data_IF_031659409898
#
_entry.id   IF_031659409898
#
_cell.length_a   1.000
_cell.length_b   1.000
_cell.length_c   1.000
_cell.angle_alpha   90.00
_cell.angle_beta   90.00
_cell.angle_gamma   90.00
#
_symmetry.space_group_name_H-M   'P 1'
#
loop_
_entity.id
_entity.type
_entity.pdbx_description
1 polymer ?
#
# COMPACT_ATOMS: atom_id res chain seq x y z
N UNK A 1 -12.72 -5.37 48.57
CA UNK A 1 -11.73 -4.31 47.82
C UNK A 1 -11.32 -5.36 47.37
N UNK A 2 -11.22 -5.67 45.96
CA UNK A 2 -10.07 -5.94 44.89
C UNK A 2 -8.90 -4.98 44.87
N UNK A 3 -7.60 -5.88 44.57
CA UNK A 3 -6.32 -5.25 44.62
C UNK A 3 -6.74 -3.54 43.30
N UNK A 4 -6.18 -3.13 43.54
CA UNK A 4 -5.71 -1.95 42.20
C UNK A 4 -5.32 -2.75 41.36
N UNK A 5 -6.06 -2.68 40.26
CA UNK A 5 -5.02 -3.48 38.84
C UNK A 5 -4.17 -2.17 38.58
N UNK A 6 -3.28 -2.35 37.97
CA UNK A 6 -1.95 -1.61 37.20
C UNK A 6 -2.75 -0.75 36.24
N UNK A 7 -3.02 0.41 35.87
CA UNK A 7 -3.69 1.11 34.89
C UNK A 7 -2.48 1.91 34.05
N UNK A 8 -2.30 1.70 32.67
CA UNK A 8 -1.71 2.68 31.89
C UNK A 8 -2.10 4.08 30.83
N UNK A 9 -1.85 4.95 30.90
CA UNK A 9 -2.15 5.90 30.10
C UNK A 9 -1.82 5.00 28.35
N UNK A 10 -3.45 5.57 27.61
CA UNK A 10 -3.26 5.69 25.77
C UNK A 10 -1.95 6.80 25.71
N UNK A 11 -1.33 6.05 25.09
CA UNK A 11 0.57 6.84 24.42
C UNK A 11 1.51 6.91 25.44
N UNK A 12 1.04 6.16 26.43
CA UNK A 12 2.43 5.58 27.32
C UNK A 12 3.66 4.78 27.20
N UNK A 13 4.72 4.92 27.10
CA UNK A 13 6.04 4.24 26.52
C UNK A 13 6.57 3.21 27.48
N UNK A 14 5.71 1.98 27.54
CA UNK A 14 6.38 1.01 28.12
C UNK A 14 7.68 0.29 27.81
N UNK A 15 8.56 0.96 27.11
CA UNK A 15 9.45 0.15 26.34
C UNK A 15 10.73 -0.04 27.50
N UNK A 16 10.86 0.63 28.42
CA UNK A 16 11.47 0.42 29.66
C UNK A 16 12.41 -1.10 30.33
N UNK A 17 11.57 -1.73 30.06
CA UNK A 17 11.58 -2.98 30.28
C UNK A 17 12.94 -4.32 29.99
N UNK A 18 13.43 -3.72 28.33
CA UNK A 18 14.31 -4.64 28.15
C UNK A 18 15.74 -4.10 27.25
N UNK A 19 16.13 -4.00 28.35
CA UNK A 19 17.67 -3.50 27.98
C UNK A 19 18.65 -4.64 27.68
N UNK A 20 18.58 -5.74 27.21
CA UNK A 20 19.16 -6.62 25.66
C UNK A 20 18.76 -6.88 24.12
N UNK A 21 19.48 -6.99 23.56
CA UNK A 21 19.50 -7.22 22.13
C UNK A 21 17.91 -6.97 21.06
N UNK A 22 17.44 -5.93 20.75
CA UNK A 22 16.99 -5.93 19.32
C UNK A 22 17.23 -4.65 18.21
N UNK A 23 17.33 -5.25 17.45
CA UNK A 23 18.13 -3.95 16.21
C UNK A 23 16.90 -2.82 16.02
N UNK A 24 17.40 -1.60 15.61
CA UNK A 24 16.43 -0.74 16.08
C UNK A 24 15.37 0.02 15.02
N UNK A 25 14.02 -0.16 15.56
CA UNK A 25 12.94 0.55 14.84
C UNK A 25 12.37 0.48 16.41
N UNK A 26 11.42 1.73 16.21
CA UNK A 26 10.78 1.75 17.79
C UNK A 26 9.80 1.45 17.89
N UNK A 27 9.49 0.96 19.45
CA UNK A 27 8.30 0.25 19.45
C UNK A 27 7.42 1.09 19.76
N UNK A 28 6.33 0.78 19.09
CA UNK A 28 5.35 1.24 19.09
C UNK A 28 3.85 -0.01 19.05
N UNK A 29 3.50 -0.07 19.96
CA UNK A 29 2.91 -0.63 19.93
C UNK A 29 1.26 -1.68 18.91
N UNK A 30 1.88 -1.94 17.71
CA UNK A 30 1.21 -2.34 16.61
C UNK A 30 0.90 -3.43 16.39
N UNK A 31 -0.59 -3.58 15.77
CA UNK A 31 -1.44 -4.51 15.57
C UNK A 31 -2.04 -4.46 13.72
N UNK A 32 -1.06 -5.55 12.82
CA UNK A 32 -1.60 -5.41 11.13
C UNK A 32 -3.17 -5.50 11.56
N UNK A 33 -3.69 -4.88 10.73
CA UNK A 33 -5.15 -5.01 10.14
C UNK A 33 -5.06 -4.74 8.34
N UNK A 34 -6.09 -5.42 7.74
CA UNK A 34 -6.73 -5.12 6.16
C UNK A 34 -6.32 -3.51 5.62
N UNK A 35 -5.61 -3.29 5.01
CA UNK A 35 -5.90 -2.04 4.72
C UNK A 35 -6.90 -1.67 3.08
N UNK A 36 -7.79 -0.63 4.07
CA UNK A 36 -9.15 -0.39 3.22
C UNK A 36 -8.90 0.04 1.63
N UNK A 37 -8.64 -0.65 1.13
CA UNK A 37 -8.31 -0.40 -0.71
C UNK A 37 -10.11 0.31 -1.17
N UNK A 38 -10.22 1.16 -1.35
CA UNK A 38 -10.96 1.55 -1.88
C UNK A 38 -11.46 1.34 -3.33
N UNK A 39 -11.88 0.62 -3.71
CA UNK A 39 -12.11 0.00 -5.45
C UNK A 39 -13.69 0.42 -5.70
N UNK A 40 -12.80 1.30 -6.67
CA UNK A 40 -14.29 1.96 -7.07
C UNK A 40 -14.44 0.67 -8.29
N UNK A 41 -15.80 0.00 -7.76
CA UNK A 41 -16.30 -1.24 -8.07
C UNK A 41 -17.18 -0.46 -9.18
N UNK A 42 -17.09 -0.20 -10.27
CA UNK A 42 -18.16 0.37 -10.93
C UNK A 42 -17.91 -0.03 -12.35
N UNK A 43 -16.98 -0.83 -12.69
CA UNK A 43 -16.96 -1.64 -14.83
C UNK A 43 -17.06 -2.93 -14.60
N UNK A 44 -16.90 -3.65 -13.78
CA UNK A 44 -17.51 -4.88 -14.16
C UNK A 44 -19.50 -5.14 -14.84
N UNK A 45 -19.24 -5.25 -15.79
CA UNK A 45 -20.18 -5.53 -16.60
C UNK A 45 -20.50 -5.20 -18.40
N UNK A 46 -19.30 -5.73 -18.84
CA UNK A 46 -19.64 -5.85 -20.52
C UNK A 46 -18.78 -7.41 -20.70
N UNK A 47 -20.01 -8.25 -21.04
CA UNK A 47 -19.62 -9.34 -22.09
C UNK A 47 -19.72 -9.56 -23.42
N UNK A 48 -19.19 -10.54 -24.03
CA UNK A 48 -19.46 -10.98 -25.76
C UNK A 48 -19.22 -9.31 -26.54
N UNK A 49 -18.20 -9.88 -27.80
CA UNK A 49 -17.65 -11.38 -27.96
C UNK A 49 -16.93 -11.10 -29.44
N UNK A 50 -15.94 -11.87 -29.63
CA UNK A 50 -15.42 -12.13 -30.81
C UNK A 50 -14.82 -13.25 -31.00
N UNK A 51 -14.58 -14.44 -32.34
CA UNK A 51 -14.46 -15.48 -32.75
C UNK A 51 -13.07 -15.91 -32.70
N UNK A 52 -12.91 -17.34 -32.25
CA UNK A 52 -11.69 -17.94 -32.57
C UNK A 52 -11.53 -18.26 -33.28
N UNK A 53 -10.14 -18.38 -34.29
CA UNK A 53 -9.45 -18.77 -35.59
C UNK A 53 -8.59 -20.16 -35.38
N UNK A 54 -8.86 -21.43 -36.08
CA UNK A 54 -8.80 -22.44 -35.64
C UNK A 54 -6.87 -22.56 -36.37
N UNK A 55 -6.05 -23.25 -36.16
CA UNK A 55 -5.63 -24.69 -36.54
C UNK A 55 -4.82 -24.87 -37.60
N UNK A 56 -3.36 -25.55 -37.35
CA UNK A 56 -2.14 -26.26 -37.68
C UNK A 56 -1.42 -25.80 -39.22
N UNK A 57 -0.55 -26.27 -39.10
CA UNK A 57 0.14 -26.58 -40.26
C UNK A 57 1.68 -25.90 -40.60
N UNK A 58 2.73 -26.99 -40.23
CA UNK A 58 4.17 -26.56 -40.35
C UNK A 58 4.38 -26.60 -41.83
N UNK A 59 4.97 -25.92 -42.64
CA UNK A 59 5.76 -25.88 -43.66
C UNK A 59 6.64 -24.76 -44.31
N UNK A 60 7.31 -24.96 -44.88
CA UNK A 60 9.00 -24.14 -44.55
C UNK A 60 8.52 -23.24 -46.38
N UNK A 61 9.32 -21.92 -46.30
CA UNK A 61 9.59 -20.78 -46.96
C UNK A 61 9.05 -20.69 -48.07
N UNK A 62 8.44 -19.13 -48.34
CA UNK A 62 9.34 -18.65 -49.26
C UNK A 62 8.80 -16.79 -49.28
N UNK A 63 10.00 -16.20 -48.86
CA UNK A 63 9.27 -14.68 -48.92
C UNK A 63 8.75 -14.00 -50.24
N UNK A 64 7.99 -13.55 -49.58
CA UNK A 64 7.37 -12.68 -50.50
C UNK A 64 5.34 -12.61 -50.10
N UNK A 65 5.45 -11.29 -49.46
CA UNK A 65 4.10 -11.14 -48.53
C UNK A 65 3.57 -9.81 -49.88
N UNK A 66 2.44 -10.09 -49.89
CA UNK A 66 1.48 -9.34 -50.93
C UNK A 66 0.64 -8.70 -50.30
N UNK A 67 0.16 -7.30 -50.54
CA UNK A 67 -0.93 -6.72 -50.48
C UNK A 67 -1.53 -5.57 -51.36
N UNK A 68 -3.13 -5.67 -51.53
CA UNK A 68 -4.03 -4.60 -52.35
C UNK A 68 -3.34 -3.39 -52.17
N UNK A 69 -3.43 -2.40 -52.86
CA UNK A 69 -2.56 -0.97 -52.14
C UNK A 69 -4.20 -0.07 -52.48
N UNK A 70 -5.18 0.15 -51.22
CA UNK A 70 -6.39 1.10 -51.54
C UNK A 70 -6.01 2.76 -51.56
N UNK A 71 -4.92 3.09 -50.91
CA UNK A 71 -4.86 4.78 -50.78
C UNK A 71 -4.19 4.86 -52.01
N UNK A 72 -3.13 4.91 -52.50
CA UNK A 72 -1.98 5.23 -53.28
C UNK A 72 -2.11 5.06 -54.57
N UNK A 73 -2.82 4.16 -55.31
CA UNK A 73 -2.13 3.70 -57.08
C UNK A 73 -3.62 3.73 -57.27
N UNK A 74 -4.88 3.52 -56.85
CA UNK A 74 -5.97 3.72 -57.12
C UNK A 74 -6.58 2.02 -57.83
N UNK A 75 -7.50 1.56 -57.27
CA UNK A 75 -8.07 0.20 -57.24
C UNK A 75 -7.56 -0.98 -58.00
N UNK A 76 -6.72 -1.45 -56.88
CA UNK A 76 -6.76 -3.35 -56.76
C UNK A 76 -5.47 -3.44 -57.39
N UNK A 77 -4.09 -2.77 -57.32
CA UNK A 77 -3.17 -2.83 -57.74
C UNK A 77 -2.39 -4.27 -56.54
N UNK A 78 -1.71 -4.74 -57.01
CA UNK A 78 -1.28 -6.48 -55.64
C UNK A 78 0.35 -5.74 -55.65
N UNK A 79 0.55 -5.38 -54.55
CA UNK A 79 2.25 -4.75 -54.12
C UNK A 79 3.13 -5.50 -53.31
N UNK A 80 4.39 -5.73 -53.43
CA UNK A 80 5.18 -6.52 -52.06
C UNK A 80 5.31 -5.73 -51.08
N UNK A 81 5.11 -6.27 -50.31
CA UNK A 81 5.16 -5.55 -48.93
C UNK A 81 6.91 -6.04 -48.26
N UNK A 82 7.29 -5.07 -47.79
CA UNK A 82 8.83 -5.29 -46.95
C UNK A 82 8.43 -5.81 -46.02
N UNK A 83 7.82 -5.06 -44.73
CA UNK A 83 7.67 -5.25 -43.01
C UNK A 83 6.47 -4.57 -42.75
N UNK A 84 6.22 -4.88 -42.10
CA UNK A 84 5.05 -4.50 -41.22
C UNK A 84 5.71 -3.57 -40.17
N UNK A 85 5.14 -2.30 -39.81
CA UNK A 85 5.81 -1.39 -38.91
C UNK A 85 5.39 -1.51 -37.58
N UNK A 86 4.06 -0.75 -37.96
CA UNK A 86 2.71 -0.52 -36.99
C UNK A 86 1.34 -1.26 -36.91
N UNK A 87 0.57 -1.08 -35.63
CA UNK A 87 -0.48 -2.01 -35.82
C UNK A 87 -1.70 -0.26 -35.23
N UNK A 88 -2.68 -0.17 -35.44
CA UNK A 88 -3.77 0.34 -34.77
C UNK A 88 -4.93 -0.07 -34.77
N UNK A 89 -6.15 0.37 -33.99
CA UNK A 89 -7.63 0.10 -34.25
C UNK A 89 -8.28 1.21 -34.19
N UNK A 90 -9.34 1.44 -35.52
CA UNK A 90 -9.82 2.01 -35.50
C UNK A 90 -11.29 1.43 -35.35
N UNK A 91 -12.72 2.60 -34.96
CA UNK A 91 -14.06 2.19 -35.23
C UNK A 91 -14.67 2.59 -36.84
N UNK A 92 -15.17 2.13 -37.33
CA UNK A 92 -15.59 2.63 -38.78
C UNK A 92 -17.14 3.56 -38.00
N UNK A 93 -17.31 3.60 -39.35
CA UNK A 93 -18.65 4.64 -39.13
C UNK A 93 -20.16 3.92 -38.46
N UNK A 94 -19.80 2.19 -38.77
CA UNK A 94 -20.88 1.60 -38.32
C UNK A 94 -20.43 0.65 -36.42
N UNK A 95 -20.23 1.83 -35.86
CA UNK A 95 -18.80 1.34 -34.71
C UNK A 95 -17.94 -0.18 -34.52
N UNK A 96 -18.00 -0.93 -36.02
CA UNK A 96 -17.46 -1.90 -35.76
C UNK A 96 -15.98 -1.96 -35.69
N UNK A 97 -14.91 -2.37 -35.39
CA UNK A 97 -13.46 -2.21 -34.77
C UNK A 97 -12.92 -2.76 -35.92
N UNK A 98 -11.68 -1.81 -36.60
CA UNK A 98 -11.04 -2.16 -37.75
C UNK A 98 -9.74 -1.43 -37.28
N UNK A 99 -8.86 -3.06 -37.98
CA UNK A 99 -7.45 -2.82 -37.55
C UNK A 99 -7.10 -2.66 -38.57
N UNK A 100 -6.05 -2.03 -38.97
CA UNK A 100 -5.19 -1.61 -39.80
C UNK A 100 -3.40 -1.14 -39.06
N UNK A 101 -2.32 -1.79 -40.01
CA UNK A 101 -0.98 -2.05 -40.43
C UNK A 101 -0.86 -1.19 -41.23
N UNK A 102 0.76 0.09 -40.38
CA UNK A 102 1.50 0.55 -40.96
C UNK A 102 2.61 -0.09 -42.01
N UNK A 103 2.30 -0.32 -43.15
CA UNK A 103 3.01 -1.35 -44.06
C UNK A 103 4.09 -0.30 -44.79
N UNK A 104 5.18 -0.91 -44.65
CA UNK A 104 6.50 -0.58 -45.61
C UNK A 104 6.46 -0.94 -46.88
N UNK A 105 6.39 -0.69 -48.07
CA UNK A 105 6.72 -1.34 -49.00
C UNK A 105 7.72 -1.06 -49.66
N UNK A 106 8.35 -2.61 -50.90
CA UNK A 106 9.14 -2.74 -51.49
C UNK A 106 10.01 -1.66 -52.40
N UNK A 107 8.75 -1.13 -53.29
CA UNK A 107 9.22 0.00 -54.12
C UNK A 107 10.00 1.28 -53.86
N UNK A 108 9.89 1.35 -52.31
CA UNK A 108 9.96 2.54 -52.16
C UNK A 108 9.20 3.76 -52.08
N UNK A 109 7.58 3.16 -52.33
CA UNK A 109 6.81 3.84 -51.85
C UNK A 109 6.35 4.55 -50.73
N UNK A 110 5.65 5.59 -49.67
CA UNK A 110 5.82 5.60 -48.90
C UNK A 110 5.38 4.99 -47.90
N UNK A 111 5.27 4.90 -46.87
CA UNK A 111 4.67 3.92 -45.59
C UNK A 111 3.18 4.39 -45.16
N UNK A 112 2.21 3.32 -45.32
CA UNK A 112 0.53 3.67 -45.45
C UNK A 112 0.21 2.89 -44.65
N UNK A 113 -0.94 2.95 -43.89
CA UNK A 113 -1.99 2.21 -42.90
C UNK A 113 -2.82 1.69 -43.92
N UNK A 114 -2.82 0.38 -43.83
CA UNK A 114 -3.47 -0.82 -44.68
C UNK A 114 -4.76 -1.56 -43.75
N UNK A 115 -5.95 -2.03 -43.99
CA UNK A 115 -6.66 -2.53 -43.03
C UNK A 115 -6.04 -4.09 -43.31
N UNK A 116 -6.18 -4.81 -42.40
CA UNK A 116 -5.75 -5.86 -42.29
C UNK A 116 -6.43 -6.69 -43.71
N UNK A 117 -7.63 -6.70 -44.22
CA UNK A 117 -8.24 -6.99 -45.10
C UNK A 117 -7.45 -6.95 -46.51
N UNK A 118 -6.86 -5.91 -46.75
CA UNK A 118 -5.70 -5.84 -47.34
C UNK A 118 -4.26 -6.46 -47.94
N UNK A 119 -4.19 -7.03 -46.67
CA UNK A 119 -2.89 -8.06 -46.27
C UNK A 119 -3.47 -9.56 -46.12
N UNK A 120 -1.53 -10.31 -47.27
CA UNK A 120 -2.07 -11.19 -46.73
C UNK A 120 -1.66 -11.82 -45.03
N UNK A 121 -2.47 -12.89 -44.79
CA UNK A 121 -2.67 -13.96 -43.61
C UNK A 121 -0.92 -14.37 -43.35
N UNK A 122 0.01 -14.37 -44.19
CA UNK A 122 0.95 -14.79 -43.64
C UNK A 122 1.70 -13.41 -43.27
N UNK A 123 1.70 -12.16 -43.44
CA UNK A 123 2.38 -11.17 -43.16
C UNK A 123 1.64 -10.46 -41.31
N UNK A 124 0.74 -10.96 -41.23
CA UNK A 124 -0.21 -10.49 -40.47
C UNK A 124 0.37 -11.11 -38.65
N UNK A 125 0.71 -12.99 -39.68
CA UNK A 125 1.02 -13.73 -38.63
C UNK A 125 2.55 -14.06 -37.94
N UNK A 126 3.47 -13.16 -39.23
CA UNK A 126 4.79 -12.71 -39.02
C UNK A 126 4.72 -11.88 -38.41
N UNK A 127 3.90 -10.88 -38.55
CA UNK A 127 4.25 -10.05 -37.24
C UNK A 127 3.54 -9.72 -35.84
N UNK A 128 2.63 -10.71 -35.21
CA UNK A 128 2.51 -11.45 -34.45
C UNK A 128 3.19 -12.17 -33.49
N UNK A 129 3.93 -12.92 -34.59
CA UNK A 129 4.97 -13.96 -34.16
C UNK A 129 6.23 -13.09 -33.61
N UNK A 130 6.50 -12.26 -34.36
CA UNK A 130 7.50 -11.00 -34.09
C UNK A 130 7.14 -10.31 -32.39
N UNK A 131 5.96 -9.68 -32.29
CA UNK A 131 5.70 -9.47 -31.14
C UNK A 131 5.83 -10.81 -30.28
N UNK A 132 5.10 -11.59 -30.00
CA UNK A 132 5.18 -12.79 -29.00
C UNK A 132 6.49 -13.37 -28.60
N UNK A 133 7.45 -13.13 -30.02
CA UNK A 133 8.77 -13.58 -30.27
C UNK A 133 10.02 -12.52 -29.12
N UNK A 134 9.49 -11.35 -29.40
CA UNK A 134 10.40 -10.25 -28.33
C UNK A 134 9.76 -10.86 -26.73
N UNK A 135 8.10 -10.51 -27.03
CA UNK A 135 7.83 -10.64 -25.43
C UNK A 135 8.23 -11.76 -24.50
N UNK A 136 8.44 -12.91 -25.48
CA UNK A 136 8.77 -14.19 -24.32
C UNK A 136 10.03 -14.45 -24.67
N UNK A 137 11.08 -13.09 -25.18
CA UNK A 137 12.75 -13.41 -25.09
C UNK A 137 13.25 -12.29 -23.94
N UNK A 138 12.04 -11.17 -23.91
CA UNK A 138 12.04 -10.12 -22.83
C UNK A 138 13.19 -9.16 -23.34
N UNK A 139 13.37 -8.77 -24.72
CA UNK A 139 13.36 -8.04 -25.82
C UNK A 139 12.85 -7.15 -25.84
N UNK A 140 13.28 -5.94 -24.72
CA UNK A 140 12.82 -4.67 -24.32
C UNK A 140 12.63 -3.52 -25.85
N UNK A 141 13.60 -3.92 -26.07
CA UNK A 141 13.98 -2.96 -27.43
C UNK A 141 12.99 -3.32 -28.33
N UNK A 142 12.87 -4.42 -28.69
CA UNK A 142 12.22 -4.48 -30.48
C UNK A 142 10.65 -4.45 -29.67
N UNK A 143 10.40 -4.95 -28.16
CA UNK A 143 8.73 -4.24 -27.36
C UNK A 143 8.39 -3.09 -28.08
N UNK A 144 9.51 -1.95 -27.23
CA UNK A 144 9.27 -0.84 -27.24
C UNK A 144 8.82 0.10 -28.33
N UNK A 145 10.39 -0.63 -29.79
CA UNK A 145 9.60 -0.26 -31.37
C UNK A 145 8.64 -0.81 -31.88
N UNK A 146 8.06 -1.86 -31.15
CA UNK A 146 6.85 -1.86 -32.16
C UNK A 146 6.03 -1.06 -30.96
N UNK A 147 5.82 -1.09 -29.56
CA UNK A 147 4.84 -0.25 -29.13
C UNK A 147 4.20 1.33 -29.80
N UNK A 148 5.71 1.92 -30.22
CA UNK A 148 5.98 3.13 -31.12
C UNK A 148 5.25 3.45 -32.47
N UNK A 149 5.11 2.34 -33.02
CA UNK A 149 4.12 1.87 -34.23
C UNK A 149 2.68 2.04 -33.71
N UNK A 150 2.30 2.40 -32.83
CA UNK A 150 0.85 2.38 -32.47
C UNK A 150 0.40 0.96 -31.61
N UNK A 151 1.36 -0.22 -30.98
CA UNK A 151 1.12 -1.27 -31.32
C UNK A 151 0.93 -0.96 -29.69
N UNK A 152 0.47 -0.23 -28.94
CA UNK A 152 0.04 0.02 -27.47
C UNK A 152 -1.46 -1.81 -27.40
N UNK A 153 -2.12 -1.70 -28.53
CA UNK A 153 -3.03 -3.17 -29.09
C UNK A 153 -2.70 -3.91 -28.42
N UNK A 154 -1.29 -4.28 -28.51
CA UNK A 154 -1.19 -5.45 -28.39
C UNK A 154 -0.52 -6.08 -26.86
N UNK A 155 -0.21 -4.63 -26.45
CA UNK A 155 -0.32 -4.67 -24.62
C UNK A 155 -1.32 -5.97 -24.23
N UNK A 156 -2.99 -5.81 -25.17
CA UNK A 156 -3.63 -6.11 -24.75
C UNK A 156 -4.19 -7.32 -25.38
N UNK A 157 -3.26 -7.78 -26.22
CA UNK A 157 -3.61 -9.06 -27.03
C UNK A 157 -3.12 -10.55 -25.74
N UNK A 158 -3.57 -11.40 -25.95
CA UNK A 158 -3.26 -12.61 -25.20
C UNK A 158 -2.84 -13.88 -26.09
N UNK A 159 -2.45 -14.98 -25.25
CA UNK A 159 -1.53 -15.82 -26.16
C UNK A 159 -2.30 -17.20 -26.16
N UNK A 160 -1.74 -17.97 -26.74
CA UNK A 160 -3.50 -19.44 -26.46
C UNK A 160 -3.45 -20.03 -25.19
N UNK A 161 -2.93 -19.54 -24.52
CA UNK A 161 -3.56 -19.69 -22.46
C UNK A 161 -3.55 -18.66 -21.88
N UNK A 162 -4.49 -17.50 -22.52
CA UNK A 162 -4.67 -16.34 -21.95
C UNK A 162 -3.91 -15.23 -20.88
N UNK A 163 -2.70 -15.39 -21.22
CA UNK A 163 -1.81 -14.89 -20.82
C UNK A 163 -1.29 -13.60 -22.10
N UNK A 164 -1.55 -12.52 -21.07
CA UNK A 164 -0.43 -11.19 -21.73
C UNK A 164 0.53 -11.06 -21.56
N UNK A 165 1.08 -10.02 -22.41
CA UNK A 165 2.55 -9.69 -22.67
C UNK A 165 2.86 -9.23 -20.47
N UNK A 166 2.03 -8.81 -20.23
CA UNK A 166 2.01 -8.28 -18.95
C UNK A 166 3.01 -9.62 -18.08
N UNK A 167 1.85 -10.70 -18.19
CA UNK A 167 2.42 -12.08 -17.25
C UNK A 167 3.92 -12.42 -18.27
N UNK A 168 4.53 -12.31 -18.78
CA UNK A 168 5.94 -12.89 -19.70
C UNK A 168 6.50 -11.76 -18.73
N UNK A 169 6.82 -10.16 -19.01
CA UNK A 169 7.34 -9.49 -18.19
C UNK A 169 7.25 -9.35 -16.94
N UNK A 170 6.37 -10.21 -16.04
CA UNK A 170 6.18 -9.99 -14.63
C UNK A 170 6.83 -11.74 -14.70
N UNK A 171 7.11 -13.32 -15.16
CA UNK A 171 7.52 -13.81 -15.14
C UNK A 171 8.79 -13.82 -15.39
N UNK A 172 9.66 -12.77 -16.02
CA UNK A 172 10.80 -12.69 -16.53
C UNK A 172 11.41 -11.15 -15.29
N UNK A 173 10.76 -10.66 -14.62
CA UNK A 173 11.41 -9.62 -13.28
C UNK A 173 11.36 -8.30 -14.35
N UNK A 174 10.92 -8.10 -15.23
CA UNK A 174 11.17 -6.78 -15.97
C UNK A 174 10.40 -5.55 -15.54
N UNK A 175 10.56 -5.27 -14.36
CA UNK A 175 9.28 -4.19 -14.03
C UNK A 175 9.83 -2.61 -15.04
N UNK A 176 10.46 -2.45 -15.75
CA UNK A 176 10.48 -0.89 -16.74
C UNK A 176 9.52 -1.54 -17.59
N UNK A 177 9.72 -2.64 -18.40
CA UNK A 177 8.95 -3.66 -19.06
C UNK A 177 7.17 -3.42 -19.36
N UNK A 178 6.69 -4.01 -17.33
CA UNK A 178 5.58 -4.04 -17.04
C UNK A 178 4.94 -2.58 -16.52
N UNK A 179 5.83 -1.80 -16.36
CA UNK A 179 5.25 -0.44 -16.08
C UNK A 179 5.19 0.10 -17.87
N UNK A 180 5.53 -0.25 -18.74
CA UNK A 180 5.17 0.54 -20.04
C UNK A 180 4.33 -0.07 -20.76
N UNK A 181 3.87 -1.73 -20.25
CA UNK A 181 2.90 -2.28 -21.11
C UNK A 181 1.60 -1.96 -20.27
N UNK A 182 1.73 -1.88 -18.90
CA UNK A 182 0.16 -1.27 -18.08
C UNK A 182 -0.11 0.13 -18.24
N UNK A 183 0.74 1.02 -18.83
CA UNK A 183 0.55 2.56 -19.38
C UNK A 183 -0.41 2.32 -20.85
N UNK A 184 0.11 1.63 -21.60
CA UNK A 184 -0.16 1.11 -23.05
C UNK A 184 -1.41 0.44 -23.22
N UNK A 185 -2.37 0.57 -21.60
CA UNK A 185 -3.73 -0.22 -21.19
C UNK A 185 -3.39 -1.79 -21.15
N UNK A 186 -1.99 -2.48 -20.86
CA UNK A 186 -2.65 -3.43 -20.61
C UNK A 186 -3.10 -3.68 -19.57
N UNK A 187 -4.04 -4.94 -19.40
CA UNK A 187 -4.62 -5.76 -18.48
C UNK A 187 -3.75 -6.11 -17.14
N UNK A 188 -3.93 -5.52 -16.14
CA UNK A 188 -3.11 -5.80 -14.95
C UNK A 188 -3.09 -7.21 -14.11
N UNK A 189 -4.63 -7.50 -13.77
CA UNK A 189 -5.70 -8.18 -12.96
C UNK A 189 -5.86 -9.22 -13.90
N UNK A 190 -5.46 -9.34 -15.49
CA UNK A 190 -5.88 -11.02 -16.03
C UNK A 190 -5.28 -11.85 -15.51
N UNK A 191 -6.13 -13.04 -15.29
CA UNK A 191 -5.87 -14.46 -15.13
C UNK A 191 -5.92 -14.99 -16.06
N UNK A 192 -4.21 -15.66 -16.29
CA UNK A 192 -4.29 -17.04 -17.25
C UNK A 192 -5.28 -18.31 -17.12
N UNK A 193 -5.15 -19.41 -17.83
CA UNK A 193 -6.01 -20.28 -17.75
C UNK A 193 -6.03 -21.00 -16.66
N UNK A 194 -4.53 -21.25 -15.95
CA UNK A 194 -4.89 -21.45 -14.67
C UNK A 194 -5.09 -20.69 -13.48
N UNK A 195 -5.52 -19.41 -13.34
CA UNK A 195 -6.46 -18.50 -12.53
C UNK A 195 -5.18 -17.15 -12.61
N UNK A 196 -3.60 -17.70 -13.02
CA UNK A 196 -2.29 -16.88 -12.23
C UNK A 196 -2.57 -15.23 -13.31
N UNK A 197 -2.52 -14.76 -12.41
CA UNK A 197 -2.67 -12.70 -12.64
C UNK A 197 -0.71 -12.68 -12.98
N UNK A 198 -0.66 -11.85 -13.27
CA UNK A 198 1.01 -10.79 -13.15
C UNK A 198 1.45 -10.87 -12.15
N UNK A 199 0.31 -10.73 -11.21
CA UNK A 199 1.05 -10.81 -9.41
C UNK A 199 1.82 -11.81 -9.00
N UNK A 200 0.80 -13.29 -9.48
CA UNK A 200 0.86 -14.24 -9.16
C UNK A 200 2.13 -14.86 -9.68
N UNK A 201 2.52 -14.27 -11.35
CA UNK A 201 3.90 -14.83 -11.58
C UNK A 201 4.99 -14.34 -11.36
N UNK A 202 4.93 -13.02 -10.99
CA UNK A 202 6.05 -12.13 -10.34
C UNK A 202 6.26 -12.35 -8.77
N UNK A 203 5.56 -12.93 -8.21
CA UNK A 203 5.50 -13.18 -7.00
C UNK A 203 6.39 -14.95 -6.31
N UNK A 204 5.84 -15.71 -7.51
CA UNK A 204 6.34 -17.22 -7.45
C UNK A 204 7.45 -17.35 -8.57
N UNK A 205 8.18 -16.19 -9.33
CA UNK A 205 9.87 -16.21 -9.85
C UNK A 205 10.38 -14.87 -8.99
N UNK A 206 9.92 -14.70 -7.30
CA UNK A 206 10.60 -13.81 -6.55
C UNK A 206 10.96 -12.00 -7.11
N UNK A 207 10.70 -11.90 -7.67
CA UNK A 207 10.83 -10.52 -8.79
C UNK A 207 10.38 -9.32 -7.89
N UNK A 208 10.63 -8.89 -7.17
CA UNK A 208 10.52 -8.11 -5.93
C UNK A 208 10.03 -6.70 -6.82
N UNK A 209 10.75 -6.23 -7.75
CA UNK A 209 10.77 -5.05 -8.57
C UNK A 209 10.06 -5.08 -9.28
N UNK A 210 8.98 -6.18 -9.63
CA UNK A 210 8.49 -6.48 -10.75
C UNK A 210 6.58 -6.35 -10.04
N UNK A 211 6.82 -6.90 -8.61
CA UNK A 211 5.67 -6.72 -7.87
C UNK A 211 5.56 -5.35 -7.40
N UNK A 212 6.65 -4.58 -6.95
CA UNK A 212 6.21 -3.09 -6.79
C UNK A 212 5.65 -2.54 -8.23
N UNK A 213 6.15 -2.54 -9.23
CA UNK A 213 5.62 -1.98 -10.41
C UNK A 213 4.20 -2.29 -10.78
N UNK A 214 3.87 -3.60 -10.15
CA UNK A 214 2.20 -4.16 -10.38
C UNK A 214 1.61 -3.38 -9.39
N UNK A 215 1.48 -3.56 -7.96
CA UNK A 215 0.80 -3.03 -7.08
C UNK A 215 0.47 -1.19 -7.16
N UNK A 216 2.04 -0.86 -7.75
CA UNK A 216 1.84 0.56 -8.07
C UNK A 216 0.87 0.92 -9.61
N UNK A 217 0.93 0.04 -10.35
CA UNK A 217 0.02 -0.38 -11.24
C UNK A 217 -1.61 -0.39 -10.78
N UNK A 218 -1.88 -0.83 -9.68
CA UNK A 218 -3.32 -0.88 -9.13
C UNK A 218 -3.79 -2.57 -9.24
N UNK A 219 -2.13 -3.19 -8.92
CA UNK A 219 -2.84 -5.04 -8.89
C UNK A 219 -3.16 -5.07 -7.83
N UNK A 220 -4.55 -5.99 -7.94
CA UNK A 220 -5.35 -6.88 -6.81
C UNK A 220 -4.45 -7.75 -5.95
N UNK A 221 -4.16 -7.39 -5.12
CA UNK A 221 -3.03 -8.64 -4.42
C UNK A 221 -3.98 -9.48 -3.63
N UNK A 222 -5.44 -9.06 -3.48
CA UNK A 222 -6.41 -10.65 -3.18
C UNK A 222 -6.95 -11.52 -4.25
N UNK A 223 -6.81 -11.02 -5.43
CA UNK A 223 -7.16 -12.05 -6.66
C UNK A 223 -6.77 -13.49 -6.59
N UNK A 224 -7.47 -14.39 -6.27
CA UNK A 224 -7.38 -15.62 -6.01
C UNK A 224 -7.08 -16.66 -7.55
N UNK A 225 -6.10 -17.23 -7.18
CA UNK A 225 -5.78 -18.44 -8.40
C UNK A 225 -6.88 -19.91 -8.54
N UNK A 226 -6.76 -20.65 -9.93
CA UNK A 226 -7.65 -21.42 -9.67
C UNK A 226 -7.80 -22.58 -8.71
N UNK A 227 -6.92 -22.67 -7.99
CA UNK A 227 -6.97 -23.55 -6.65
C UNK A 227 -7.37 -22.45 -5.45
N UNK A 228 -7.40 -21.39 -5.37
CA UNK A 228 -8.27 -20.62 -4.70
C UNK A 228 -7.28 -19.80 -3.55
N UNK A 229 -5.85 -19.69 -3.79
CA UNK A 229 -4.95 -19.16 -3.49
C UNK A 229 -4.73 -17.48 -3.98
N UNK A 230 -4.46 -16.50 -2.90
CA UNK A 230 -3.69 -15.67 -3.04
C UNK A 230 -2.23 -15.41 -3.73
N UNK A 231 -1.97 -14.58 -4.60
CA UNK A 231 -0.21 -14.40 -4.60
C UNK A 231 0.67 -14.06 -3.26
N UNK A 232 -0.30 -14.01 -2.00
CA UNK A 232 0.95 -14.42 -1.29
C UNK A 232 0.76 -15.61 -0.69
N UNK A 233 -0.12 -16.28 -0.70
CA UNK A 233 -0.73 -17.73 0.46
C UNK A 233 0.26 -18.86 -0.86
N UNK A 234 0.72 -18.20 -2.19
CA UNK A 234 1.10 -18.50 -3.42
C UNK A 234 2.70 -19.22 -3.07
N UNK A 235 3.01 -18.33 -2.36
CA UNK A 235 4.68 -17.13 -1.79
C UNK A 235 4.74 -18.99 -0.33
N UNK A 236 3.64 -18.27 0.09
CA UNK A 236 3.65 -19.14 1.66
C UNK A 236 3.78 -20.68 1.28
N UNK A 237 2.87 -21.46 0.43
CA UNK A 237 2.95 -22.83 0.55
C UNK A 237 4.22 -22.91 -0.89
N UNK A 238 4.99 -22.15 -1.64
CA UNK A 238 5.98 -22.42 -2.08
C UNK A 238 7.42 -22.33 -1.16
N UNK A 239 6.89 -21.38 0.10
CA UNK A 239 8.52 -21.37 1.26
C UNK A 239 7.93 -22.45 1.79
N UNK A 240 6.78 -22.89 2.32
CA UNK A 240 6.47 -24.58 2.74
C UNK A 240 7.48 -25.50 2.48
N UNK A 241 7.38 -25.57 0.71
CA UNK A 241 7.58 -26.61 0.51
C UNK A 241 8.75 -26.89 -0.06
N UNK A 242 10.05 -26.00 0.61
CA UNK A 242 11.37 -25.71 0.47
C UNK A 242 11.93 -26.58 1.65
N UNK A 243 12.41 -27.23 1.67
CA UNK A 243 13.74 -27.75 2.96
C UNK A 243 14.78 -26.58 3.41
N UNK A 244 14.66 -26.81 4.24
CA UNK A 244 15.98 -25.70 4.95
C UNK A 244 17.19 -26.30 5.17
N UNK A 245 17.82 -27.28 4.11
CA UNK A 245 18.91 -27.80 5.10
C UNK A 245 19.59 -27.94 3.83
N UNK A 246 19.81 -27.21 2.36
CA UNK A 246 20.82 -26.96 0.98
C UNK A 246 21.19 -25.14 1.45
N UNK A 247 22.15 -24.88 1.14
CA UNK A 247 22.23 -23.39 0.58
C UNK A 247 21.43 -22.65 -0.26
N UNK A 248 21.53 -23.20 -1.22
CA UNK A 248 20.49 -22.87 -2.33
C UNK A 248 19.31 -22.46 -2.57
N UNK A 249 18.69 -23.58 -1.51
CA UNK A 249 17.10 -23.93 -1.18
C UNK A 249 17.00 -22.58 0.08
N UNK A 250 17.70 -22.40 0.82
CA UNK A 250 17.63 -21.32 2.23
C UNK A 250 17.91 -20.19 1.36
N UNK A 251 18.91 -20.01 0.16
CA UNK A 251 18.67 -18.33 -0.40
C UNK A 251 17.30 -18.32 -1.06
N UNK A 252 16.54 -19.12 -2.07
CA UNK A 252 15.55 -19.37 -2.25
C UNK A 252 14.40 -19.06 -1.14
N UNK A 253 14.77 -19.23 -0.14
CA UNK A 253 13.96 -19.06 0.96
C UNK A 253 13.59 -17.93 1.32
N UNK A 254 14.85 -17.38 1.84
CA UNK A 254 15.43 -15.53 1.68
C UNK A 254 14.35 -14.97 0.96
N UNK A 255 14.43 -14.90 -0.75
CA UNK A 255 14.12 -14.06 -1.60
C UNK A 255 12.56 -14.45 -1.55
N UNK A 256 12.06 -15.45 -1.19
CA UNK A 256 10.16 -15.87 -0.95
C UNK A 256 10.14 -14.79 0.28
N UNK A 257 10.64 -14.69 1.77
CA UNK A 257 10.32 -14.17 2.96
C UNK A 257 10.48 -12.63 2.48
N UNK A 258 11.08 -12.19 1.60
CA UNK A 258 11.55 -10.90 0.94
C UNK A 258 9.89 -10.55 0.48
N UNK A 259 9.63 -11.35 -0.40
CA UNK A 259 8.32 -11.30 -1.24
C UNK A 259 7.20 -11.38 -0.74
N UNK A 260 7.21 -12.31 0.43
CA UNK A 260 6.22 -12.11 1.70
C UNK A 260 5.94 -10.72 2.14
N UNK A 261 7.20 -10.16 3.02
CA UNK A 261 7.21 -8.87 3.66
C UNK A 261 6.61 -7.54 2.56
N UNK A 262 7.21 -7.97 1.37
CA UNK A 262 6.42 -6.91 0.80
C UNK A 262 4.98 -6.80 0.41
N UNK A 263 4.47 -8.23 0.35
CA UNK A 263 2.92 -8.01 -0.09
C UNK A 263 2.30 -7.67 1.00
N UNK A 264 2.76 -8.49 2.31
CA UNK A 264 2.30 -8.03 4.13
C UNK A 264 2.01 -6.56 4.06
N UNK A 265 3.38 -6.01 3.90
CA UNK A 265 3.68 -4.22 4.12
C UNK A 265 2.76 -3.86 3.01
N UNK A 266 2.03 -4.20 1.67
CA UNK A 266 1.18 -3.31 1.37
C UNK A 266 -0.52 -4.16 0.88
N UNK A 267 -0.94 -4.95 1.78
CA UNK A 267 -1.85 -5.63 2.34
C UNK A 267 -2.35 -5.29 3.87
N UNK A 268 -1.74 -4.91 4.29
CA UNK A 268 -1.69 -4.74 6.00
C UNK A 268 -1.29 -2.83 6.22
N UNK A 269 -1.97 -2.74 6.83
CA UNK A 269 -1.20 -1.42 7.64
C UNK A 269 -1.10 -1.60 9.16
N UNK A 270 0.38 -1.29 9.94
CA UNK A 270 0.40 -1.37 11.11
C UNK A 270 -0.22 -0.66 11.71
N UNK A 271 -1.31 -0.46 12.62
CA UNK A 271 -2.45 0.44 13.57
C UNK A 271 -1.56 0.17 14.89
N UNK A 272 -1.79 1.42 15.38
CA UNK A 272 -1.66 1.37 17.21
C UNK A 272 -3.30 1.02 17.66
N UNK A 273 -3.55 0.06 18.72
CA UNK A 273 -4.74 0.03 18.98
C UNK A 273 -5.51 0.43 20.04
N UNK A 274 -6.74 0.98 20.20
CA UNK A 274 -7.05 1.51 21.31
C UNK A 274 -7.05 0.60 22.53
N UNK A 275 -7.39 -0.52 22.34
CA UNK A 275 -7.42 -1.53 23.49
C UNK A 275 -7.08 -3.07 23.01
N UNK A 276 -6.97 -4.02 24.04
CA UNK A 276 -7.52 -5.43 23.44
C UNK A 276 -8.72 -5.84 24.77
N UNK A 277 -9.37 -6.40 23.88
CA UNK A 277 -10.57 -6.64 25.02
C UNK A 277 -10.87 -7.97 25.55
N UNK A 278 -10.86 -8.88 24.81
CA UNK A 278 -10.16 -10.61 25.20
C UNK A 278 -9.45 -11.47 24.38
N UNK A 279 -9.25 -12.75 25.23
CA UNK A 279 -7.86 -13.56 24.54
C UNK A 279 -8.87 -15.16 23.98
N UNK A 280 -9.09 -15.38 22.98
CA UNK A 280 -9.19 -17.04 22.55
C UNK A 280 -8.62 -17.30 21.68
N UNK A 281 -8.90 -18.81 22.00
CA UNK A 281 -8.20 -19.96 20.51
C UNK A 281 -9.17 -20.08 19.39
N UNK A 282 -8.72 -20.15 18.24
CA UNK A 282 -9.25 -20.55 17.51
C UNK A 282 -9.33 -22.20 17.33
N UNK A 283 -10.84 -22.83 17.92
CA UNK A 283 -10.56 -24.30 17.51
C UNK A 283 -10.25 -25.19 16.32
N UNK A 284 -10.66 -24.07 15.03
CA UNK A 284 -9.93 -24.77 13.59
C UNK A 284 -8.44 -24.48 13.23
N UNK A 285 -8.05 -23.53 13.42
CA UNK A 285 -6.31 -23.06 13.49
C UNK A 285 -5.26 -23.41 14.44
N UNK A 286 -5.66 -23.55 15.82
CA UNK A 286 -5.25 -24.03 16.62
C UNK A 286 -4.68 -22.70 17.43
N UNK A 287 -4.84 -21.89 16.66
CA UNK A 287 -3.83 -20.00 17.15
C UNK A 287 -4.51 -19.24 18.02
N UNK A 288 -3.39 -18.37 19.18
CA UNK A 288 -4.19 -17.60 19.87
C UNK A 288 -4.47 -16.50 18.97
N UNK A 289 -6.13 -16.05 19.20
CA UNK A 289 -6.59 -14.77 18.78
C UNK A 289 -6.85 -13.57 19.83
N UNK A 290 -6.63 -12.14 19.55
CA UNK A 290 -6.77 -11.34 20.37
C UNK A 290 -8.54 -10.42 19.80
N UNK A 291 -9.33 -9.98 20.90
CA UNK A 291 -9.93 -8.81 20.25
C UNK A 291 -9.32 -7.70 20.52
N UNK A 292 -9.70 -7.31 19.57
CA UNK A 292 -8.70 -5.87 19.24
C UNK A 292 -9.44 -4.53 18.91
N UNK A 293 -9.82 -3.72 19.55
CA UNK A 293 -9.93 -2.68 19.38
C UNK A 293 -9.77 -1.32 18.57
N UNK A 294 -9.62 -0.77 17.20
CA UNK A 294 -8.96 0.35 17.24
C UNK A 294 -9.20 1.48 17.51
N UNK A 295 -9.04 2.66 17.20
CA UNK A 295 -9.49 3.93 17.44
C UNK A 295 -10.24 4.17 16.19
N UNK A 296 -10.02 3.95 15.03
CA UNK A 296 -11.20 4.66 14.36
C UNK A 296 -11.95 3.34 13.47
N UNK A 297 -12.27 2.40 14.16
CA UNK A 297 -13.59 1.29 14.17
C UNK A 297 -14.56 1.39 15.32
N UNK A 298 -15.96 1.00 15.08
CA UNK A 298 -16.78 1.16 16.05
C UNK A 298 -16.54 -0.36 16.41
N UNK A 299 -16.67 -1.53 15.73
CA UNK A 299 -16.56 -2.94 16.38
C UNK A 299 -15.14 -3.45 16.71
N UNK A 300 -14.94 -3.71 17.58
CA UNK A 300 -13.46 -4.73 18.02
C UNK A 300 -13.39 -6.11 16.92
N UNK A 301 -12.47 -6.00 16.35
CA UNK A 301 -11.78 -7.07 15.77
C UNK A 301 -10.92 -8.18 16.42
N UNK A 302 -11.59 -9.64 15.90
CA UNK A 302 -10.19 -10.52 16.10
C UNK A 302 -9.27 -11.06 15.17
N UNK A 303 -8.15 -10.56 15.84
CA UNK A 303 -6.42 -10.41 15.61
C UNK A 303 -5.81 -11.73 15.91
N UNK A 304 -5.15 -12.54 14.27
CA UNK A 304 -4.24 -13.65 15.32
C UNK A 304 -2.87 -13.03 15.86
N UNK A 305 -2.64 -14.16 16.58
CA UNK A 305 -1.33 -13.37 17.66
C UNK A 305 -0.26 -13.06 16.76
N UNK A 306 0.01 -13.21 15.81
CA UNK A 306 0.94 -13.13 14.58
C UNK A 306 1.11 -11.83 13.93
N UNK A 307 0.12 -10.99 14.14
CA UNK A 307 -0.13 -9.89 13.70
C UNK A 307 0.06 -8.99 14.88
N UNK A 308 -0.32 -9.38 16.19
CA UNK A 308 -0.24 -8.55 17.26
C UNK A 308 1.20 -8.20 18.20
N UNK A 309 1.65 -6.91 17.92
CA UNK A 309 2.25 -7.41 18.92
C UNK A 309 2.85 -7.99 19.92
N UNK A 310 4.32 -8.35 20.73
CA UNK A 310 4.41 -8.99 21.89
C UNK A 310 4.08 -8.05 23.37
N UNK A 311 4.37 -6.52 22.79
CA UNK A 311 3.86 -5.53 23.89
C UNK A 311 2.76 -5.58 24.24
N UNK A 312 1.46 -5.65 23.03
CA UNK A 312 0.26 -5.73 23.10
C UNK A 312 -0.13 -7.16 23.87
N UNK A 313 0.35 -7.90 23.74
CA UNK A 313 -0.19 -9.08 24.35
C UNK A 313 0.18 -8.76 25.86
N UNK A 314 1.70 -8.98 25.99
CA UNK A 314 2.09 -8.81 27.32
C UNK A 314 1.48 -7.96 28.40
N UNK A 315 0.50 -6.54 27.97
CA UNK A 315 0.30 -5.83 28.08
C UNK A 315 -1.27 -6.25 29.17
N UNK A 316 -2.28 -6.96 28.19
CA UNK A 316 -3.16 -7.60 28.17
C UNK A 316 -3.18 -8.86 28.98
N UNK A 317 -2.21 -9.85 29.03
CA UNK A 317 -2.06 -10.77 29.78
C UNK A 317 -1.17 -10.52 31.76
N UNK A 318 -0.69 -9.16 31.76
CA UNK A 318 -0.16 -8.34 33.09
C UNK A 318 -1.71 -7.70 33.86
N UNK A 319 -2.51 -7.49 32.85
CA UNK A 319 -4.01 -7.10 33.42
C UNK A 319 -3.95 -5.32 33.47
N UNK A 320 -2.95 -4.94 32.59
CA UNK A 320 -3.26 -3.30 32.43
C UNK A 320 -4.19 -3.21 31.54
N UNK A 321 -5.09 -2.36 32.05
CA UNK A 321 -6.46 -1.79 31.71
C UNK A 321 -5.80 -0.59 30.83
N UNK A 322 -6.51 0.27 29.69
CA UNK A 322 -5.83 0.72 28.93
C UNK A 322 -6.96 2.02 29.25
N UNK A 323 -6.62 2.72 29.89
CA UNK A 323 -7.31 4.71 30.11
C UNK A 323 -6.67 5.43 29.08
N UNK A 324 -7.81 6.41 28.79
CA UNK A 324 -7.61 7.38 28.51
C UNK A 324 -7.29 8.45 30.05
N UNK A 325 -6.02 9.15 30.01
CA UNK A 325 -5.80 10.10 31.09
C UNK A 325 -6.09 11.78 30.61
N UNK A 326 -7.03 12.06 31.83
CA UNK A 326 -7.39 13.98 31.87
C UNK A 326 -6.37 14.55 31.80
N UNK A 327 -5.13 13.79 33.21
CA UNK A 327 -4.29 15.05 33.71
C UNK A 327 -3.66 14.07 34.51
N UNK A 328 -2.03 14.81 34.17
CA UNK A 328 -1.03 14.47 35.26
C UNK A 328 -1.53 15.15 36.36
N UNK A 329 -1.84 15.28 37.99
CA UNK A 329 -1.93 15.97 38.75
C UNK A 329 -0.92 16.15 39.69
N UNK A 330 0.11 15.00 39.95
CA UNK A 330 1.04 15.41 40.77
C UNK A 330 2.12 14.35 40.11
N UNK A 331 3.29 14.22 41.58
CA UNK A 331 4.13 13.57 40.64
C UNK A 331 5.07 13.08 42.00
N UNK A 332 5.67 12.04 42.86
CA UNK A 332 6.56 11.39 43.74
C UNK A 332 7.29 11.09 42.89
N UNK A 333 8.64 11.17 44.20
CA UNK A 333 10.16 11.05 43.15
C UNK A 333 10.63 9.74 44.74
N UNK A 334 11.03 8.46 43.72
CA UNK A 334 12.24 8.14 45.28
C UNK A 334 13.37 7.05 44.89
N UNK A 335 14.65 7.89 44.96
CA UNK A 335 15.38 7.74 44.31
C UNK A 335 15.63 8.05 42.75
N UNK A 336 15.77 7.25 41.91
CA UNK A 336 16.01 7.12 40.43
C UNK A 336 13.92 6.65 39.90
N UNK A 337 13.33 6.15 40.49
CA UNK A 337 11.83 5.91 40.58
C UNK A 337 11.06 7.24 40.70
N UNK A 338 10.30 7.59 39.02
CA UNK A 338 9.20 8.54 39.05
C UNK A 338 8.35 7.98 39.37
N UNK A 339 6.99 8.46 40.36
CA UNK A 339 5.40 7.71 39.69
C UNK A 339 5.13 9.34 39.74
N UNK A 340 3.59 9.28 38.85
CA UNK A 340 2.68 10.33 38.86
C UNK A 340 1.36 9.52 39.21
N UNK A 341 0.60 10.98 39.75
CA UNK A 341 -0.46 10.41 40.03
C UNK A 341 -1.56 11.24 39.21
N UNK A 342 -2.38 10.49 38.34
CA UNK A 342 -2.91 10.21 37.12
C UNK A 342 -4.73 10.27 37.12
N UNK A 343 -5.40 11.07 36.73
CA UNK A 343 -6.79 11.60 36.88
C UNK A 343 -7.17 11.07 35.79
N UNK A 344 -7.43 9.70 35.88
CA UNK A 344 -8.43 8.95 34.62
C UNK A 344 -9.89 10.07 34.13
N UNK A 345 -9.95 9.89 31.97
CA UNK A 345 -11.33 11.06 32.31
C UNK A 345 -12.47 9.85 32.55
N UNK A 346 -11.99 8.30 32.86
CA UNK A 346 -13.64 7.63 33.33
C UNK A 346 -13.77 7.80 35.24
N UNK A 347 -14.65 7.91 35.57
CA UNK A 347 -15.48 7.63 37.07
C UNK A 347 -14.25 6.76 37.81
N UNK A 348 -13.20 6.74 37.22
CA UNK A 348 -12.45 5.70 38.22
C UNK A 348 -11.21 6.47 39.25
N UNK A 349 -11.18 6.20 40.19
CA UNK A 349 -10.12 6.71 41.28
C UNK A 349 -8.67 7.12 40.83
N UNK A 350 -8.33 8.26 41.47
CA UNK A 350 -6.66 8.54 40.80
C UNK A 350 -5.95 7.99 41.51
N UNK A 351 -4.92 7.24 40.36
CA UNK A 351 -4.29 5.71 40.73
C UNK A 351 -2.33 6.26 40.85
N UNK A 352 -1.05 5.80 41.13
CA UNK A 352 -0.12 6.10 41.09
C UNK A 352 0.52 5.60 40.23
N UNK A 353 0.92 5.36 39.07
CA UNK A 353 1.40 4.92 37.90
C UNK A 353 3.22 5.48 37.92
N UNK A 354 3.76 4.09 37.82
CA UNK A 354 5.21 4.76 37.44
C UNK A 354 5.16 5.49 35.62
N UNK A 355 6.20 6.50 35.31
CA UNK A 355 6.59 6.90 34.25
C UNK A 355 6.24 6.42 33.04
N UNK A 356 7.00 5.43 33.16
CA UNK A 356 6.58 4.35 32.11
C UNK A 356 5.13 3.89 31.57
N UNK A 357 4.37 4.11 32.27
CA UNK A 357 3.04 4.05 32.22
C UNK A 357 2.17 5.43 32.04
N UNK A 358 3.03 6.43 31.62
CA UNK A 358 2.05 7.44 31.48
C UNK A 358 2.75 8.18 30.25
N UNK A 359 1.65 8.79 29.47
CA UNK A 359 2.20 9.44 28.32
C UNK A 359 2.77 10.98 28.57
N UNK A 360 4.07 10.80 27.82
CA UNK A 360 5.12 11.68 27.88
C UNK A 360 5.05 13.16 27.65
N UNK A 361 3.58 13.05 26.70
CA UNK A 361 2.79 14.87 26.68
C UNK A 361 2.27 15.32 27.40
N UNK A 362 1.36 14.27 28.57
CA UNK A 362 0.55 14.52 30.06
C UNK A 362 1.76 14.97 31.13
N UNK A 363 2.85 14.39 31.03
CA UNK A 363 3.83 14.22 31.85
C UNK A 363 4.64 16.16 31.30
N UNK A 364 5.01 16.64 30.04
CA UNK A 364 5.46 17.60 29.78
C UNK A 364 4.50 18.86 29.81
N UNK A 365 3.43 18.20 29.74
CA UNK A 365 2.21 19.90 29.84
C UNK A 365 2.56 19.60 31.64
N UNK A 366 2.27 19.10 32.31
CA UNK A 366 2.84 19.45 34.21
C UNK A 366 3.33 19.70 34.56
N UNK A 367 5.08 19.53 33.83
CA UNK A 367 6.12 20.13 33.98
C UNK A 367 6.30 21.28 33.89
N UNK A 368 5.56 22.37 32.86
CA UNK A 368 5.45 23.25 31.89
C UNK A 368 4.39 24.00 33.31
N UNK A 369 3.05 23.57 33.50
CA UNK A 369 2.55 24.07 34.35
C UNK A 369 3.54 24.73 35.81
N UNK A 370 4.12 23.44 36.43
CA UNK A 370 4.52 23.74 37.56
C UNK A 370 5.82 24.66 37.72
N UNK A 371 6.63 24.90 36.35
CA UNK A 371 7.84 26.22 36.32
C UNK A 371 7.08 27.63 35.82
N UNK A 372 5.93 27.64 35.15
CA UNK A 372 4.54 28.61 35.10
C UNK A 372 4.72 29.09 36.54
N UNK A 373 3.87 28.48 37.40
CA UNK A 373 3.80 28.80 38.74
C UNK A 373 5.28 29.33 40.13
N UNK A 374 6.21 28.49 39.16
CA UNK A 374 7.06 28.86 40.31
C UNK A 374 7.81 30.29 39.62
N UNK A 375 7.66 30.63 38.47
CA UNK A 375 8.47 32.14 38.35
C UNK A 375 7.58 33.35 38.64
N UNK A 376 6.38 32.67 39.15
CA UNK A 376 5.40 33.16 39.78
C UNK A 376 5.41 33.78 40.81
N UNK A 377 6.58 33.23 41.63
CA UNK A 377 6.81 33.36 43.44
C UNK A 377 7.88 33.81 43.47
N UNK A 378 9.09 33.91 42.18
CA UNK A 378 10.37 34.71 42.42
C UNK A 378 10.39 36.16 42.59
N UNK A 379 9.92 36.67 42.38
CA UNK A 379 9.93 38.43 41.91
C UNK A 379 8.95 38.93 43.15
N UNK A 380 9.48 38.79 44.34
CA UNK A 380 9.94 39.38 45.93
C UNK A 380 11.25 39.71 46.85
N UNK A 381 11.48 40.44 47.04
CA UNK A 381 12.56 41.41 47.92
C UNK A 381 14.26 41.03 47.23
N UNK A 382 14.31 42.27 46.33
CA UNK A 382 15.67 42.96 47.39
C UNK A 382 16.07 44.36 47.27
N UNK A 383 15.68 44.87 48.23
CA UNK A 383 16.09 46.78 48.40
C UNK A 383 17.48 47.00 49.06
N UNK A 384 17.71 47.87 48.29
CA UNK A 384 19.29 48.55 49.21
C UNK A 384 20.16 49.76 48.18
N UNK A 385 19.87 50.74 48.32
CA UNK A 385 20.21 51.72 48.13
C UNK A 385 21.31 52.53 46.67
N UNK A 386 21.72 53.36 46.21
CA UNK A 386 21.03 54.63 46.64
C UNK A 386 21.61 55.57 46.08
N UNK A 387 20.94 56.92 45.74
CA UNK A 387 20.79 57.99 44.61
C UNK A 387 20.02 59.17 44.93
N UNK A 388 20.40 60.42 45.47
CA UNK A 388 20.30 61.49 45.39
C UNK A 388 19.71 62.98 44.29
N UNK A 389 18.52 63.78 45.03
CA UNK A 389 18.30 64.87 43.99
C UNK A 389 17.39 64.61 42.77
N UNK A 390 16.33 65.36 42.98
CA UNK A 390 15.88 66.35 43.51
C UNK A 390 14.74 67.21 42.44
N UNK A 391 13.52 67.56 43.29
CA UNK A 391 12.19 68.75 42.63
C UNK A 391 11.44 67.65 41.73
N UNK A 392 10.31 68.24 41.15
CA UNK A 392 9.34 69.08 41.43
C UNK A 392 8.05 68.53 40.82
N UNK A 393 6.54 69.04 40.82
CA UNK A 393 6.09 69.32 42.30
C UNK A 393 4.21 69.48 42.02
N UNK A 394 3.67 69.43 43.18
CA UNK A 394 1.65 69.17 43.15
C UNK A 394 1.19 68.08 41.84
N UNK A 395 0.44 68.04 42.02
CA UNK A 395 -1.13 68.49 43.57
C UNK A 395 -2.02 67.39 43.89
N UNK A 396 -2.92 68.09 44.60
CA UNK A 396 -4.10 67.37 45.18
C UNK A 396 -5.09 67.52 44.10
N UNK A 397 -6.36 67.14 44.20
CA UNK A 397 -7.63 66.34 45.23
C UNK A 397 -8.29 65.32 44.39
N UNK A 398 -8.99 64.49 45.07
CA UNK A 398 -10.48 64.36 45.28
C UNK A 398 -11.40 63.60 44.55
N UNK A 399 -11.98 62.54 44.81
CA UNK A 399 -12.70 61.76 45.21
C UNK A 399 -14.44 62.34 45.07
N UNK A 400 -15.35 61.69 44.45
CA UNK A 400 -15.42 60.28 45.26
C UNK A 400 -16.71 59.38 44.69
N UNK A 401 -17.30 58.75 45.38
CA UNK A 401 -18.13 57.43 45.25
C UNK A 401 -19.48 57.61 44.72
N UNK A 402 -20.26 56.64 45.19
CA UNK A 402 -20.91 55.52 43.87
C UNK A 402 -22.22 55.66 44.11
N UNK A 403 -23.23 55.05 42.81
CA UNK A 403 -24.49 54.40 43.30
C UNK A 403 -25.06 52.88 43.00
N UNK A 404 -26.17 52.71 43.53
CA UNK A 404 -26.41 51.34 43.45
C UNK A 404 -27.59 51.35 42.22
N UNK A 405 -27.57 50.53 41.24
CA UNK A 405 -29.16 50.34 41.60
C UNK A 405 -29.58 48.68 41.63
N UNK A 406 -30.77 48.12 41.69
CA UNK A 406 -31.59 46.90 41.45
C UNK A 406 -32.41 46.88 40.95
N UNK A 407 -33.07 45.63 40.61
CA UNK A 407 -34.57 45.44 40.23
C UNK A 407 -34.79 45.28 38.39
N UNK A 408 -35.36 44.39 37.85
CA UNK A 408 -36.47 43.33 38.52
C UNK A 408 -36.32 42.57 37.13
N UNK A 409 -36.63 40.63 37.03
CA UNK A 409 -37.79 40.40 37.78
C UNK A 409 -38.83 39.56 36.64
N UNK A 410 -38.96 38.37 36.39
CA UNK A 410 -39.75 37.76 35.49
C UNK A 410 -40.16 37.75 34.30
N UNK A 411 -40.57 36.97 33.38
CA UNK A 411 -41.08 35.34 33.67
C UNK A 411 -40.54 34.15 33.45
#
# INVERSE_FOLDING_TARGET
MPAAGNRTCAGASTSGRWAAQAPAAGSRRRAQRWASLQTDSQLQQARLGAPAAAGAGQRRRRRGGLAVAAGLFGSGEIVEVKDLKGIRVLKNEDDTPRVEYLVEWKDGSPDTWEPATNLADNLLRDYEQRWWGAVKKGDEEMVNTMMEGGADVLARTVDENRRSAVHFAAAMGKAQLVQRLLAAGGEVDLADKEGYTPLHMAAGYMHTSTIAALLAGGADPEQEDRQGRSPLELVESLRAALPATNPMTVQRRMALENVIQMLTANMFEDVDPAAVLDKRVNEESGHTEWLVKFEDEEEPIWVDAKYVSQEVAEDYESGLEYAQAEAVIGMRQRGTMRKYLIKWSDDYPETWEPEEHVSPDLIRQWEEQQQGSSDASSNGTQAGSNGSQGSAAAGTAAAPAPSMQLQGSAA
#
